data_IF_843436292723
#
_entry.id   IF_843436292723
#
_cell.length_a   1.000
_cell.length_b   1.000
_cell.length_c   1.000
_cell.angle_alpha   90.00
_cell.angle_beta   90.00
_cell.angle_gamma   90.00
#
_symmetry.space_group_name_H-M   'P 1'
#
loop_
_entity.id
_entity.type
_entity.pdbx_description
1 polymer ?
#
# COMPACT_ATOMS: atom_id res chain seq x y z
N UNK A 1 -14.79 -7.37 15.87
CA UNK A 1 -15.95 -6.30 16.49
C UNK A 1 -15.75 -4.56 15.65
N UNK A 2 -14.01 -4.71 16.36
CA UNK A 2 -13.66 -3.17 15.89
C UNK A 2 -13.90 -2.62 13.93
N UNK A 3 -13.90 -3.40 13.31
CA UNK A 3 -14.94 -3.01 11.82
C UNK A 3 -16.03 -3.19 11.56
N UNK A 4 -16.70 -3.75 12.37
CA UNK A 4 -18.49 -3.81 12.91
C UNK A 4 -18.94 -2.34 13.14
N UNK A 5 -17.65 -1.76 13.97
CA UNK A 5 -18.43 -0.36 14.71
C UNK A 5 -18.03 0.79 13.44
N UNK A 6 -16.86 0.40 12.82
CA UNK A 6 -16.59 1.67 11.51
C UNK A 6 -17.64 1.35 10.71
N UNK A 7 -17.95 0.26 10.48
CA UNK A 7 -19.22 0.03 9.40
C UNK A 7 -20.54 0.63 9.67
N UNK A 8 -20.82 0.00 10.84
CA UNK A 8 -22.12 0.88 11.81
C UNK A 8 -21.94 2.39 11.76
N UNK A 9 -20.99 2.83 11.89
CA UNK A 9 -20.83 4.52 11.81
C UNK A 9 -20.76 5.17 10.12
N UNK A 10 -19.89 4.37 9.36
CA UNK A 10 -19.81 4.72 7.74
C UNK A 10 -21.05 5.13 7.52
N UNK A 11 -21.34 3.69 7.87
CA UNK A 11 -23.02 3.29 5.97
C UNK A 11 -24.26 4.23 6.37
N UNK A 12 -24.92 4.59 7.72
CA UNK A 12 -25.39 5.48 7.82
C UNK A 12 -25.09 7.01 7.28
N UNK A 13 -23.92 7.35 6.66
CA UNK A 13 -23.36 8.62 6.47
C UNK A 13 -23.06 8.55 4.80
N UNK A 14 -22.54 7.13 4.63
CA UNK A 14 -22.18 6.56 3.11
C UNK A 14 -23.51 6.97 2.29
N UNK A 15 -24.87 5.89 2.84
CA UNK A 15 -25.37 5.33 1.51
C UNK A 15 -26.65 6.91 1.42
N UNK A 16 -26.93 7.96 2.48
CA UNK A 16 -27.38 9.52 1.94
C UNK A 16 -26.49 10.14 0.76
N UNK A 17 -25.07 9.74 1.19
CA UNK A 17 -24.09 10.37 0.15
C UNK A 17 -24.32 10.04 -1.25
N UNK A 18 -24.43 8.60 -1.32
CA UNK A 18 -24.61 7.70 -2.77
C UNK A 18 -25.91 8.27 -3.36
N UNK A 19 -27.09 8.90 -2.41
CA UNK A 19 -28.80 9.28 -3.03
C UNK A 19 -28.38 10.41 -3.38
N UNK A 20 -27.25 11.47 -2.86
CA UNK A 20 -27.65 12.78 -2.99
C UNK A 20 -26.33 13.33 -4.23
N UNK A 21 -25.35 12.68 -4.14
CA UNK A 21 -24.14 13.18 -5.01
C UNK A 21 -24.25 12.46 -6.52
N UNK A 22 -24.85 12.68 -7.44
CA UNK A 22 -25.05 12.28 -8.70
C UNK A 22 -23.15 11.90 -9.28
N UNK A 23 -23.07 12.54 -9.00
CA UNK A 23 -21.20 12.09 -9.72
C UNK A 23 -20.67 10.90 -8.99
N UNK A 24 -20.31 9.67 -9.74
CA UNK A 24 -19.83 8.55 -8.95
C UNK A 24 -18.48 8.88 -8.67
N UNK A 25 -17.13 9.87 -8.83
CA UNK A 25 -16.15 9.84 -8.73
C UNK A 25 -16.01 10.70 -7.29
N UNK A 26 -16.77 11.45 -7.31
CA UNK A 26 -16.97 12.27 -6.25
C UNK A 26 -17.59 11.86 -4.90
N UNK A 27 -18.80 11.06 -5.07
CA UNK A 27 -19.51 10.31 -4.18
C UNK A 27 -18.26 9.27 -3.44
N UNK A 28 -17.89 8.71 -4.56
CA UNK A 28 -16.28 7.69 -3.73
C UNK A 28 -15.26 8.42 -3.56
N UNK A 29 -14.70 9.50 -3.53
CA UNK A 29 -13.80 10.33 -2.88
C UNK A 29 -14.62 10.67 -1.41
N UNK A 30 -15.35 11.37 -1.54
CA UNK A 30 -16.09 11.70 -0.39
C UNK A 30 -16.26 10.59 0.51
N UNK A 31 -16.89 9.63 0.53
CA UNK A 31 -17.00 8.34 1.37
C UNK A 31 -16.00 7.71 1.38
N UNK A 32 -15.12 7.93 0.60
CA UNK A 32 -13.27 7.40 1.43
C UNK A 32 -13.15 8.30 2.29
N UNK A 33 -13.55 9.19 2.48
CA UNK A 33 -12.44 10.47 3.21
C UNK A 33 -12.92 10.72 4.13
N UNK A 34 -14.21 10.48 4.55
CA UNK A 34 -15.48 10.02 5.86
C UNK A 34 -14.75 8.66 6.28
N UNK A 35 -14.59 7.70 5.68
CA UNK A 35 -14.19 6.37 6.43
C UNK A 35 -12.69 6.27 6.76
N UNK A 36 -11.75 7.49 6.30
CA UNK A 36 -10.41 7.55 6.64
C UNK A 36 -10.44 8.21 7.88
N UNK A 37 -11.51 8.98 7.90
CA UNK A 37 -11.46 10.12 9.22
C UNK A 37 -11.80 9.58 10.53
N UNK A 38 -13.33 8.37 10.00
CA UNK A 38 -13.90 7.87 11.30
C UNK A 38 -12.97 6.95 11.42
N UNK A 39 -11.99 5.62 10.92
CA UNK A 39 -11.27 4.88 10.96
C UNK A 39 -9.84 5.88 12.04
N UNK A 40 -9.43 7.05 11.54
CA UNK A 40 -8.38 7.48 12.65
C UNK A 40 -8.70 7.70 14.06
N UNK A 41 -10.25 8.47 13.95
CA UNK A 41 -10.78 8.67 15.29
C UNK A 41 -11.05 7.42 16.18
N UNK A 42 -11.80 6.27 15.29
CA UNK A 42 -12.18 5.41 16.33
C UNK A 42 -10.47 4.36 16.34
N UNK A 43 -9.76 4.83 16.01
CA UNK A 43 -8.08 3.78 16.36
C UNK A 43 -7.43 4.54 17.69
N UNK A 44 -7.82 5.85 17.65
CA UNK A 44 -7.62 6.80 18.88
C UNK A 44 -8.54 6.12 20.17
N UNK A 45 -9.73 6.27 20.18
CA UNK A 45 -10.61 6.12 20.94
C UNK A 45 -10.75 4.12 21.15
N UNK A 46 -10.91 3.44 20.55
CA UNK A 46 -10.76 2.18 20.75
C UNK A 46 -9.13 1.80 21.41
N UNK A 47 -7.98 2.59 20.94
CA UNK A 47 -6.89 2.64 21.78
C UNK A 47 -6.75 2.83 23.23
N UNK A 48 -7.64 4.26 23.63
CA UNK A 48 -8.23 5.08 24.84
C UNK A 48 -8.60 3.83 25.56
N UNK A 49 -9.36 3.17 24.87
CA UNK A 49 -10.88 2.64 25.92
C UNK A 49 -10.93 1.55 26.07
N UNK A 50 -10.58 0.62 24.58
CA UNK A 50 -10.31 -0.80 24.74
C UNK A 50 -8.74 -1.27 25.30
N UNK A 51 -7.71 -1.02 24.42
CA UNK A 51 -6.49 -1.33 24.45
C UNK A 51 -5.40 -0.24 25.80
N UNK A 52 -6.28 0.51 26.00
CA UNK A 52 -5.54 1.31 27.37
C UNK A 52 -4.40 1.90 26.82
N UNK A 53 -3.97 1.90 25.62
CA UNK A 53 -3.12 2.30 25.18
C UNK A 53 -3.18 4.25 24.14
N UNK A 54 -2.81 4.58 24.59
CA UNK A 54 -2.97 6.30 23.76
C UNK A 54 -2.47 6.76 22.59
N UNK A 55 -1.30 5.57 22.49
CA UNK A 55 -0.53 6.34 21.04
C UNK A 55 -0.03 4.96 20.17
N UNK A 56 -1.40 4.44 19.59
CA UNK A 56 -1.56 3.84 18.79
C UNK A 56 -1.25 4.09 16.92
N UNK A 57 -0.79 5.12 17.06
CA UNK A 57 -0.92 4.77 15.57
C UNK A 57 0.74 5.38 15.39
N UNK A 58 1.10 6.14 16.61
CA UNK A 58 2.54 5.79 16.54
C UNK A 58 2.90 4.21 16.74
N UNK A 59 2.37 3.83 17.64
CA UNK A 59 2.67 1.78 17.69
C UNK A 59 2.62 1.12 15.83
N UNK A 60 1.61 2.02 14.90
CA UNK A 60 1.16 1.30 13.66
C UNK A 60 2.54 1.88 12.92
N UNK A 61 3.30 2.66 13.28
CA UNK A 61 4.53 3.08 12.40
C UNK A 61 4.59 4.08 11.95
N UNK A 62 3.22 5.21 12.55
CA UNK A 62 3.17 6.42 11.99
C UNK A 62 3.62 7.62 12.77
N UNK A 63 4.92 8.09 12.43
CA UNK A 63 5.76 9.12 13.06
C UNK A 63 5.73 10.12 12.24
N UNK A 64 5.54 11.28 12.61
CA UNK A 64 6.03 12.60 11.69
C UNK A 64 7.82 12.97 12.36
N UNK A 65 8.77 12.08 11.78
CA UNK A 65 9.70 12.33 12.14
C UNK A 65 10.48 12.88 10.61
N UNK A 66 11.36 13.28 10.70
CA UNK A 66 12.41 13.33 9.17
C UNK A 66 12.82 12.43 8.90
N UNK A 67 13.21 11.22 9.24
CA UNK A 67 13.39 9.71 9.10
C UNK A 67 12.33 8.99 7.92
N UNK A 68 10.97 9.13 8.55
CA UNK A 68 10.09 8.77 7.94
C UNK A 68 9.49 9.15 7.05
N UNK A 69 9.73 10.96 6.30
CA UNK A 69 9.83 11.77 5.65
C UNK A 69 10.50 11.29 4.47
N UNK A 70 11.70 10.83 4.84
CA UNK A 70 12.97 10.12 3.75
C UNK A 70 12.71 8.87 2.90
N UNK A 71 12.04 8.25 4.00
CA UNK A 71 11.50 6.93 3.62
C UNK A 71 10.24 7.35 2.63
N UNK A 72 9.35 7.70 2.90
CA UNK A 72 8.43 8.25 1.80
C UNK A 72 9.28 9.07 0.55
N UNK A 73 10.09 9.82 0.61
CA UNK A 73 10.70 10.10 -0.67
C UNK A 73 11.36 8.98 -1.37
N UNK A 74 12.47 8.37 -0.23
CA UNK A 74 12.49 6.70 -0.81
C UNK A 74 11.65 5.97 -1.97
N UNK A 75 10.87 5.73 -1.51
CA UNK A 75 9.48 4.55 -1.37
C UNK A 75 8.92 5.21 -2.57
N UNK A 76 8.63 6.35 -2.56
CA UNK A 76 8.19 7.24 -3.87
C UNK A 76 8.94 7.16 -5.01
N UNK A 77 10.13 7.36 -4.80
CA UNK A 77 11.02 7.54 -6.17
C UNK A 77 11.42 6.15 -6.34
N UNK A 78 11.16 4.51 -5.39
CA UNK A 78 11.66 3.78 -5.73
C UNK A 78 10.17 2.90 -6.71
N UNK A 79 9.54 3.25 -6.13
CA UNK A 79 7.85 3.03 -7.11
C UNK A 79 7.56 3.78 -8.08
N UNK A 80 8.45 5.16 -8.64
CA UNK A 80 8.62 5.64 -9.89
C UNK A 80 8.89 4.85 -10.75
N UNK A 81 10.55 4.81 -10.63
CA UNK A 81 11.22 4.11 -11.12
C UNK A 81 11.46 2.80 -11.96
N UNK A 82 10.19 2.19 -10.50
CA UNK A 82 10.02 0.37 -11.19
C UNK A 82 8.57 0.36 -12.24
N UNK A 83 7.97 1.40 -11.86
CA UNK A 83 6.51 1.53 -12.76
C UNK A 83 7.17 2.16 -14.58
N UNK A 84 8.27 3.35 -14.55
CA UNK A 84 8.88 3.71 -15.64
C UNK A 84 9.28 2.85 -16.15
N UNK A 85 10.68 1.95 -15.71
CA UNK A 85 11.15 0.79 -15.75
C UNK A 85 10.27 -0.11 -16.79
N UNK A 86 9.36 -0.27 -16.24
CA UNK A 86 8.87 -1.41 -16.76
C UNK A 86 7.82 -1.21 -17.79
N UNK A 87 7.64 0.08 -18.20
CA UNK A 87 6.79 1.19 -19.20
C UNK A 87 7.80 0.92 -20.29
N UNK A 88 9.00 1.42 -20.22
CA UNK A 88 10.70 1.55 -20.49
C UNK A 88 10.53 0.13 -21.23
N UNK A 89 10.90 -0.97 -20.68
CA UNK A 89 11.61 -2.40 -21.28
C UNK A 89 9.86 -3.06 -22.47
N UNK A 90 8.56 -2.22 -21.99
CA UNK A 90 7.60 -2.67 -22.91
C UNK A 90 7.74 -2.07 -23.67
N UNK A 91 7.94 -0.95 -24.16
CA UNK A 91 8.64 0.18 -25.19
C UNK A 91 9.69 -0.14 -25.75
N UNK A 92 10.74 -0.48 -25.17
CA UNK A 92 11.57 -1.36 -26.16
C UNK A 92 11.59 -2.62 -26.64
N UNK A 93 10.51 -3.34 -26.51
CA UNK A 93 10.19 -4.35 -26.92
C UNK A 93 9.03 -4.20 -28.17
N UNK A 94 8.50 -2.78 -27.96
CA UNK A 94 7.38 -2.71 -29.40
C UNK A 94 6.08 -2.97 -29.17
N UNK A 95 5.65 -3.42 -27.55
CA UNK A 95 4.46 -3.27 -27.30
C UNK A 95 3.96 -1.75 -26.78
N UNK A 96 4.46 -0.91 -26.59
CA UNK A 96 3.95 0.49 -25.91
C UNK A 96 4.67 1.85 -27.18
N UNK A 97 3.81 1.97 -27.27
CA UNK A 97 3.94 3.66 -28.14
C UNK A 97 3.76 4.58 -27.10
N UNK A 98 5.22 5.56 -26.85
CA UNK A 98 5.18 7.05 -25.99
C UNK A 98 4.67 8.08 -27.02
N UNK A 99 3.52 8.72 -26.36
CA UNK A 99 3.00 9.75 -26.71
C UNK A 99 3.18 10.98 -26.58
N UNK A 100 3.53 12.41 -26.80
CA UNK A 100 3.62 13.45 -26.14
C UNK A 100 3.11 13.84 -25.57
N UNK A 101 2.58 14.36 -24.01
CA UNK A 101 2.13 15.02 -23.12
C UNK A 101 1.00 15.87 -23.64
N UNK A 102 -0.13 15.92 -23.35
CA UNK A 102 -1.31 17.19 -23.60
C UNK A 102 -0.59 18.47 -23.35
N UNK A 103 -1.30 19.39 -22.96
CA UNK A 103 -1.63 20.59 -22.54
C UNK A 103 -1.46 20.63 -21.11
N UNK A 104 -2.68 20.18 -20.33
CA UNK A 104 -2.94 20.14 -19.39
C UNK A 104 -2.17 19.30 -18.43
N UNK A 105 -1.11 18.58 -18.74
CA UNK A 105 -0.26 17.18 -18.29
C UNK A 105 0.47 18.06 -17.22
N UNK A 106 0.78 18.74 -16.74
CA UNK A 106 1.41 19.51 -15.46
C UNK A 106 0.05 19.48 -14.55
N UNK A 107 -1.19 20.05 -14.44
CA UNK A 107 -1.97 19.71 -13.73
C UNK A 107 -2.52 18.25 -13.15
N UNK A 108 -2.65 17.31 -14.41
CA UNK A 108 -2.16 15.88 -13.66
C UNK A 108 -1.18 15.52 -13.16
N UNK A 109 -0.37 15.60 -13.35
CA UNK A 109 0.97 15.18 -12.34
C UNK A 109 0.69 15.72 -11.01
N UNK A 110 0.37 16.76 -10.91
CA UNK A 110 0.22 17.57 -9.51
C UNK A 110 -0.79 16.87 -8.84
N UNK A 111 -1.76 16.57 -9.55
CA UNK A 111 -3.46 16.45 -9.02
C UNK A 111 -3.19 14.80 -8.40
N UNK A 112 -2.60 14.10 -9.36
CA UNK A 112 -2.55 12.69 -9.29
C UNK A 112 -1.35 11.85 -8.01
N UNK A 113 -0.15 13.18 -7.67
CA UNK A 113 0.56 12.61 -6.75
C UNK A 113 -0.08 13.33 -5.76
N UNK A 114 -0.89 14.23 -5.46
CA UNK A 114 -2.33 14.53 -3.76
C UNK A 114 -2.52 13.04 -4.28
N UNK A 115 -3.30 12.47 -4.63
CA UNK A 115 -4.52 11.99 -4.82
C UNK A 115 -3.57 10.21 -4.37
N UNK A 116 -2.39 10.01 -4.95
CA UNK A 116 -1.52 8.80 -4.66
C UNK A 116 -1.04 8.68 -3.46
N UNK A 117 -0.27 9.83 -3.21
CA UNK A 117 0.25 10.03 -1.26
C UNK A 117 -1.31 9.80 -0.54
N UNK A 118 -2.25 10.35 -0.73
CA UNK A 118 -3.68 10.38 0.04
C UNK A 118 -3.99 8.75 0.26
N UNK A 119 -3.83 8.04 -1.08
CA UNK A 119 -4.44 6.17 -1.26
C UNK A 119 -2.93 5.86 0.11
N UNK A 120 -1.50 6.05 -0.89
CA UNK A 120 -0.73 5.28 -0.06
C UNK A 120 -0.26 5.94 1.10
N UNK A 121 -0.97 6.80 2.37
CA UNK A 121 -1.22 7.01 3.02
C UNK A 121 -2.31 5.99 4.01
N UNK A 122 -3.55 6.07 3.53
CA UNK A 122 -5.46 5.71 3.69
C UNK A 122 -4.69 3.83 4.01
N UNK A 123 -4.29 3.97 2.95
CA UNK A 123 -4.11 2.23 2.55
C UNK A 123 -3.10 1.52 3.71
N UNK A 124 -1.85 1.91 3.61
CA UNK A 124 -0.67 1.68 4.49
C UNK A 124 -1.12 1.59 5.62
N UNK A 125 -1.80 3.14 6.30
CA UNK A 125 -2.28 2.84 8.00
C UNK A 125 -3.06 1.48 8.08
N UNK A 126 -4.08 1.70 6.75
CA UNK A 126 -4.86 0.50 7.40
C UNK A 126 -4.26 -0.57 7.26
N UNK A 127 -3.75 -1.07 6.35
CA UNK A 127 -3.37 -2.63 6.19
C UNK A 127 -2.29 -2.93 6.79
N UNK A 128 -1.24 -1.95 6.73
CA UNK A 128 -0.34 -2.37 7.24
C UNK A 128 0.41 -1.34 8.94
N UNK A 129 -0.32 -0.69 9.04
CA UNK A 129 -0.81 0.16 9.94
C UNK A 129 -1.65 -0.93 11.25
N UNK A 130 -2.98 -1.09 11.18
CA UNK A 130 -3.57 -1.51 11.88
C UNK A 130 -4.18 -2.97 11.72
N UNK A 131 -4.13 -3.54 10.72
CA UNK A 131 -4.41 -4.70 10.31
C UNK A 131 -3.20 -5.89 10.82
N UNK A 132 -2.10 -5.57 10.20
CA UNK A 132 -0.32 -6.46 10.32
C UNK A 132 -0.58 -6.25 12.05
N UNK A 133 -0.95 -5.02 12.76
CA UNK A 133 -0.74 -4.87 14.37
C UNK A 133 -2.22 -6.05 14.72
N UNK A 134 -3.01 -6.05 14.71
CA UNK A 134 -3.85 -7.38 14.70
C UNK A 134 -3.55 -8.57 14.51
N UNK A 135 -3.05 -9.12 13.48
CA UNK A 135 -2.95 -10.00 13.19
C UNK A 135 -1.78 -10.39 14.10
N UNK A 136 -0.63 -9.63 14.21
CA UNK A 136 0.62 -9.51 14.94
C UNK A 136 0.66 -10.16 16.08
N UNK A 137 -0.42 -9.90 17.26
CA UNK A 137 -0.91 -10.70 18.08
C UNK A 137 -1.31 -11.93 18.62
N UNK A 138 -1.73 -12.81 17.17
CA UNK A 138 -2.15 -14.13 17.58
C UNK A 138 -1.34 -14.62 16.25
N UNK A 139 -0.92 -14.15 15.72
CA UNK A 139 -0.39 -15.47 14.33
C UNK A 139 1.22 -14.84 14.04
N UNK A 140 2.14 -16.13 13.65
CA UNK A 140 3.37 -16.18 13.59
C UNK A 140 3.56 -15.60 12.03
N UNK A 141 4.99 -14.34 12.31
CA UNK A 141 5.12 -13.50 11.18
C UNK A 141 4.79 -14.03 10.00
N UNK A 142 5.64 -15.34 9.35
CA UNK A 142 5.05 -15.96 7.79
C UNK A 142 3.49 -16.01 7.39
N UNK A 143 2.67 -16.76 8.46
CA UNK A 143 1.45 -16.29 8.58
C UNK A 143 0.68 -14.70 8.23
N UNK A 144 1.37 -14.04 9.39
CA UNK A 144 0.89 -12.66 9.26
C UNK A 144 1.19 -12.24 7.69
N UNK A 145 2.48 -12.24 6.97
CA UNK A 145 2.77 -11.70 5.89
C UNK A 145 1.73 -12.30 4.73
N UNK A 146 1.69 -13.34 4.60
CA UNK A 146 0.28 -14.10 3.70
C UNK A 146 -0.58 -13.65 3.67
N UNK A 147 -1.12 -13.51 4.89
CA UNK A 147 -3.04 -13.11 5.35
C UNK A 147 -2.93 -11.89 5.10
N UNK A 148 -2.13 -10.77 5.26
CA UNK A 148 -2.37 -9.63 5.27
C UNK A 148 -2.38 -9.37 3.80
N UNK A 149 -1.43 -10.07 3.06
CA UNK A 149 -1.19 -9.20 1.56
C UNK A 149 -2.35 -10.15 0.45
N UNK A 150 -2.85 -11.34 1.17
CA UNK A 150 -4.23 -11.96 0.46
C UNK A 150 -5.51 -11.03 0.70
N UNK A 151 -5.55 -10.43 2.09
CA UNK A 151 -6.61 -9.82 2.54
C UNK A 151 -6.73 -8.41 1.31
N UNK A 152 -5.27 -7.75 1.26
CA UNK A 152 -4.92 -6.62 0.37
C UNK A 152 -5.42 -6.89 -1.01
N UNK A 153 -5.06 -8.24 -1.40
CA UNK A 153 -4.87 -8.43 -2.63
C UNK A 153 -6.92 -8.62 -2.88
N UNK A 154 -7.57 -9.72 -2.23
CA UNK A 154 -9.04 -9.52 -2.20
C UNK A 154 -9.57 -8.38 -1.69
N UNK A 155 -10.37 -7.63 -1.41
CA UNK A 155 -10.35 -6.49 -1.27
C UNK A 155 -10.50 -5.68 -2.24
N UNK A 156 -9.40 -5.54 -3.39
CA UNK A 156 -9.61 -4.63 -4.30
C UNK A 156 -10.08 -5.64 -5.71
N UNK A 157 -10.83 -6.88 -5.01
CA UNK A 157 -11.37 -7.83 -5.98
C UNK A 157 -10.76 -9.30 -6.67
N UNK A 158 -11.30 -10.28 -6.94
CA UNK A 158 -10.56 -11.30 -8.03
C UNK A 158 -11.10 -10.93 -9.04
N UNK A 159 -9.73 -10.15 -9.92
CA UNK A 159 -9.31 -10.01 -11.00
C UNK A 159 -8.08 -10.57 -12.29
N UNK A 160 -7.89 -10.49 -12.81
CA UNK A 160 -6.54 -10.80 -13.61
C UNK A 160 -5.08 -10.03 -12.59
N UNK A 161 -5.44 -8.95 -11.97
CA UNK A 161 -4.40 -8.41 -11.57
C UNK A 161 -4.43 -9.00 -10.12
N UNK A 162 -4.86 -10.02 -9.66
CA UNK A 162 -5.18 -10.67 -8.61
C UNK A 162 -3.58 -11.20 -7.94
N UNK A 163 -3.08 -11.70 -9.02
CA UNK A 163 -1.56 -12.28 -8.48
C UNK A 163 -0.65 -10.98 -7.89
N UNK A 164 -0.50 -9.83 -9.09
CA UNK A 164 0.36 -8.53 -8.72
C UNK A 164 -0.46 -7.70 -7.28
N UNK A 165 -1.64 -7.70 -7.19
CA UNK A 165 -1.66 -7.25 -5.91
C UNK A 165 -1.52 -7.69 -4.57
N UNK A 166 -1.45 -9.74 -4.35
CA UNK A 166 -0.42 -9.89 -3.86
C UNK A 166 0.52 -10.02 -3.56
N UNK A 167 1.51 -9.98 -4.79
CA UNK A 167 3.22 -9.45 -4.68
C UNK A 167 3.28 -7.93 -4.52
N UNK A 168 2.58 -7.36 -4.56
CA UNK A 168 2.39 -6.01 -4.03
C UNK A 168 1.98 -5.56 -2.95
N UNK A 169 1.14 -6.30 -2.19
CA UNK A 169 0.90 -6.81 -0.73
C UNK A 169 1.78 -7.46 0.20
N UNK A 170 2.56 -8.18 -0.72
CA UNK A 170 3.90 -8.80 0.40
C UNK A 170 5.08 -7.73 0.46
N UNK A 171 5.47 -7.17 -0.96
CA UNK A 171 6.26 -6.26 -0.93
C UNK A 171 5.75 -4.57 -0.20
N UNK A 172 4.80 -4.21 0.09
CA UNK A 172 4.40 -3.13 1.37
C UNK A 172 4.58 -4.13 2.62
N UNK A 173 4.47 -4.95 2.83
CA UNK A 173 4.58 -5.62 4.33
C UNK A 173 6.13 -5.66 4.51
N UNK A 174 6.80 -5.91 3.42
CA UNK A 174 8.68 -6.67 3.53
C UNK A 174 9.10 -4.91 3.55
N UNK A 175 9.02 -4.07 2.89
CA UNK A 175 9.29 -2.45 2.91
C UNK A 175 8.79 -2.00 4.80
N UNK A 176 7.33 -2.21 5.32
CA UNK A 176 7.77 -1.82 6.41
C UNK A 176 8.36 -2.76 7.40
N UNK A 177 8.57 -3.96 7.10
CA UNK A 177 10.01 -4.53 7.95
C UNK A 177 11.27 -4.00 8.05
N UNK A 178 11.98 -3.21 6.52
CA UNK A 178 12.71 -2.78 6.40
C UNK A 178 13.16 -1.70 7.21
N UNK A 179 12.12 -1.06 7.97
CA UNK A 179 11.50 0.37 8.47
C UNK A 179 11.76 0.08 9.63
N UNK A 180 11.85 -1.12 10.15
CA UNK A 180 12.09 -1.59 11.77
C UNK A 180 13.05 -1.44 12.68
N UNK A 181 13.00 -0.73 13.83
CA UNK A 181 14.73 -0.61 14.08
C UNK A 181 14.70 -1.89 15.43
N UNK A 182 14.17 -2.81 15.62
CA UNK A 182 14.11 -3.69 16.83
C UNK A 182 14.50 -5.15 15.62
N UNK A 183 15.79 -5.74 16.25
CA UNK A 183 16.36 -6.76 15.84
C UNK A 183 15.83 -8.19 15.79
N UNK A 184 14.35 -7.91 16.48
CA UNK A 184 13.86 -9.34 17.46
C UNK A 184 13.39 -10.40 16.28
N UNK A 185 12.73 -10.10 15.40
CA UNK A 185 11.59 -10.20 14.56
C UNK A 185 12.33 -11.85 14.06
N UNK A 186 13.53 -12.30 13.38
CA UNK A 186 13.56 -13.53 12.51
C UNK A 186 14.16 -14.01 13.56
N UNK A 187 14.63 -14.15 15.12
CA UNK A 187 15.29 -15.07 15.79
C UNK A 187 14.89 -15.26 17.00
N UNK A 188 13.44 -14.07 17.58
CA UNK A 188 12.68 -15.02 18.94
C UNK A 188 11.61 -15.94 18.65
N UNK A 189 12.12 -16.57 19.73
CA UNK A 189 10.79 -18.04 20.33
C UNK A 189 9.44 -16.95 20.31
N UNK A 190 8.79 -16.97 19.03
CA UNK A 190 7.77 -16.23 18.85
C UNK A 190 6.35 -17.50 19.78
N UNK A 191 6.10 -16.22 21.03
CA UNK A 191 5.28 -16.88 21.63
C UNK A 191 4.05 -15.46 21.48
N UNK A 192 2.66 -16.45 21.34
CA UNK A 192 1.45 -15.08 21.01
C UNK A 192 1.45 -14.91 22.72
N UNK A 193 1.09 -13.62 22.85
CA UNK A 193 0.41 -12.37 23.42
C UNK A 193 -0.57 -13.05 24.82
N UNK A 194 0.04 -13.71 25.66
CA UNK A 194 -0.95 -14.13 26.45
C UNK A 194 -1.06 -12.65 27.37
N UNK A 195 -2.60 -12.01 26.97
CA UNK A 195 -2.90 -10.95 27.95
C UNK A 195 -2.00 -9.76 27.79
N UNK A 196 -2.68 -8.85 27.44
CA UNK A 196 -2.63 -7.09 27.34
C UNK A 196 -1.04 -6.53 27.44
N UNK A 197 -0.04 -7.21 27.62
CA UNK A 197 0.86 -6.90 26.95
C UNK A 197 1.70 -7.42 26.16
N UNK A 198 2.12 -6.91 24.70
CA UNK A 198 2.26 -7.48 23.68
C UNK A 198 3.57 -7.83 24.13
N UNK A 199 4.43 -8.64 23.74
CA UNK A 199 5.83 -9.18 23.75
C UNK A 199 6.67 -8.08 23.15
N UNK A 200 7.38 -7.49 23.58
CA UNK A 200 8.88 -6.52 23.03
C UNK A 200 8.97 -6.95 21.95
N UNK A 201 8.99 -7.59 21.24
CA UNK A 201 9.23 -8.35 19.75
C UNK A 201 8.26 -8.41 18.91
N UNK A 202 7.11 -7.17 19.38
CA UNK A 202 6.06 -6.84 18.20
C UNK A 202 7.13 -6.36 17.06
N UNK A 203 6.95 -6.68 16.02
CA UNK A 203 7.60 -5.60 14.60
C UNK A 203 6.55 -4.45 14.42
N UNK A 204 7.67 -3.58 14.66
CA UNK A 204 7.24 -2.27 14.63
C UNK A 204 7.81 -1.14 14.05
N UNK A 205 8.09 -1.65 12.22
CA UNK A 205 8.74 -0.54 11.55
C UNK A 205 7.48 0.71 11.40
N UNK A 206 8.31 1.39 10.75
CA UNK A 206 7.99 2.46 10.27
C UNK A 206 6.73 2.11 8.80
N UNK A 207 5.94 3.54 8.39
CA UNK A 207 4.93 3.30 7.40
C UNK A 207 5.61 4.17 6.11
N UNK A 208 7.14 5.07 7.12
CA UNK A 208 7.51 5.91 5.38
C UNK A 208 7.68 5.01 4.18
N UNK A 209 8.17 4.31 3.65
CA UNK A 209 9.08 3.88 3.38
C UNK A 209 7.62 2.59 1.99
N UNK A 210 6.96 2.32 2.93
CA UNK A 210 5.62 1.61 2.23
C UNK A 210 4.63 2.59 1.66
N UNK A 211 4.19 3.41 2.53
CA UNK A 211 3.65 4.83 1.67
C UNK A 211 3.71 5.41 0.46
N UNK A 212 5.43 5.76 0.61
CA UNK A 212 6.29 6.23 -0.40
C UNK A 212 5.88 5.11 -1.64
N UNK A 213 6.40 3.55 -1.55
CA UNK A 213 6.30 2.81 -2.69
C UNK A 213 5.14 2.52 -3.27
N UNK A 214 4.07 2.56 -2.39
CA UNK A 214 2.38 2.40 -2.89
C UNK A 214 2.18 3.86 -3.47
N UNK A 215 2.54 5.09 -3.22
CA UNK A 215 1.91 6.16 -3.52
C UNK A 215 2.85 6.67 -5.11
N UNK A 216 4.01 6.09 -5.38
CA UNK A 216 4.79 6.22 -6.18
C UNK A 216 4.48 5.31 -7.34
N UNK A 217 4.40 3.82 -7.25
CA UNK A 217 3.70 3.00 -8.05
C UNK A 217 1.99 3.54 -8.47
N UNK A 218 1.22 4.04 -7.47
CA UNK A 218 0.18 4.80 -7.76
C UNK A 218 -0.02 5.95 -8.81
N UNK A 219 0.66 6.97 -8.41
CA UNK A 219 1.15 7.98 -9.08
C UNK A 219 1.41 7.74 -10.67
N UNK A 220 2.90 6.75 -10.62
CA UNK A 220 3.49 6.58 -11.78
C UNK A 220 1.97 6.04 -12.91
N UNK A 221 1.61 4.92 -12.44
CA UNK A 221 0.53 4.46 -13.49
C UNK A 221 -0.77 5.14 -13.44
N UNK A 222 -1.30 6.40 -12.74
CA UNK A 222 -1.96 7.68 -12.98
C UNK A 222 -1.45 8.39 -14.11
N UNK A 223 -0.43 8.68 -13.99
CA UNK A 223 0.23 9.65 -14.88
C UNK A 223 0.60 9.44 -16.52
N UNK A 224 0.95 8.15 -16.54
CA UNK A 224 1.44 7.41 -17.48
C UNK A 224 -0.26 7.00 -18.30
N UNK A 225 -1.14 6.55 -17.64
CA UNK A 225 -1.95 6.53 -18.34
C UNK A 225 -3.46 6.69 -18.28
N UNK A 226 -3.63 7.75 -17.55
CA UNK A 226 -4.81 8.52 -17.27
C UNK A 226 -4.01 10.21 -18.52
N UNK A 227 -2.90 10.04 -17.92
CA UNK A 227 -2.44 11.27 -19.13
C UNK A 227 -1.79 10.63 -20.85
N UNK A 228 -2.33 9.38 -21.05
CA UNK A 228 -2.33 8.94 -22.17
C UNK A 228 -0.82 9.01 -22.79
N UNK A 229 -0.02 8.99 -22.07
CA UNK A 229 1.57 9.06 -22.43
C UNK A 229 1.80 7.98 -23.15
N UNK A 230 1.02 6.66 -23.21
CA UNK A 230 1.28 5.26 -24.01
C UNK A 230 0.30 5.13 -24.60
N UNK A 231 0.32 4.50 -26.10
CA UNK A 231 -0.91 3.54 -26.67
C UNK A 231 0.10 2.44 -26.74
N UNK A 232 -1.08 0.88 -26.35
CA UNK A 232 -0.21 -0.24 -26.38
C UNK A 232 -0.53 -0.51 -28.28
N UNK A 233 0.07 -1.41 -28.21
CA UNK A 233 0.55 -1.77 -29.98
C UNK A 233 -0.65 -2.91 -30.45
N UNK A 234 -1.02 -2.71 -31.53
CA UNK A 234 -2.47 -3.65 -31.64
C UNK A 234 -1.80 -5.42 -31.77
N UNK A 235 -0.68 -5.84 -31.64
CA UNK A 235 0.21 -7.00 -31.62
C UNK A 235 0.39 -7.40 -30.06
N UNK A 236 0.31 -6.73 -29.29
CA UNK A 236 1.09 -6.46 -28.15
C UNK A 236 0.59 -7.30 -27.12
N UNK A 237 0.25 -8.70 -26.65
CA UNK A 237 -0.41 -9.71 -26.01
C UNK A 237 -0.55 -9.13 -24.73
N UNK A 238 -2.15 -9.10 -24.60
CA UNK A 238 -2.45 -8.52 -22.89
C UNK A 238 -1.93 -9.58 -22.03
N UNK A 239 -1.77 -10.34 -21.89
CA UNK A 239 -1.44 -11.67 -21.06
C UNK A 239 0.30 -11.37 -20.45
N UNK A 240 0.95 -10.51 -21.64
CA UNK A 240 2.10 -10.42 -21.39
C UNK A 240 2.29 -8.25 -20.64
N UNK A 241 1.78 -8.18 -21.59
CA UNK A 241 1.84 -6.35 -21.08
C UNK A 241 0.74 -5.87 -19.92
N UNK A 242 -0.44 -6.54 -19.94
CA UNK A 242 -1.03 -6.07 -18.80
C UNK A 242 -3.04 -6.22 -19.69
N UNK A 243 -3.48 -7.01 -18.54
CA UNK A 243 -4.83 -6.87 -18.65
C UNK A 243 -5.70 -5.42 -18.25
N UNK A 244 -6.65 -4.97 -19.24
CA UNK A 244 -7.65 -4.43 -18.93
C UNK A 244 -6.36 -2.38 -19.19
N UNK A 245 -5.39 -2.60 -19.81
CA UNK A 245 -4.19 -1.64 -19.97
C UNK A 245 -3.43 -1.43 -18.57
N UNK A 246 -3.34 -2.11 -17.52
CA UNK A 246 -2.76 -2.22 -16.18
C UNK A 246 -1.46 -3.21 -16.71
N UNK A 247 -0.29 -2.63 -16.42
CA UNK A 247 1.44 -3.03 -16.89
C UNK A 247 1.20 -4.01 -15.81
N UNK A 248 1.32 -3.52 -14.48
CA UNK A 248 1.14 -4.86 -13.39
C UNK A 248 0.99 -5.71 -13.45
N UNK A 249 -0.97 -6.12 -14.50
CA UNK A 249 -1.20 -6.82 -13.99
C UNK A 249 -0.84 -7.96 -15.46
N UNK A 250 -0.01 -7.68 -15.88
CA UNK A 250 0.90 -8.73 -16.81
C UNK A 250 1.60 -9.66 -16.37
N UNK A 251 2.14 -10.86 -17.20
CA UNK A 251 3.23 -11.39 -16.73
C UNK A 251 4.49 -10.59 -16.52
N UNK A 252 4.88 -9.14 -17.28
CA UNK A 252 5.99 -9.05 -17.01
C UNK A 252 5.99 -8.00 -16.28
N UNK A 253 4.48 -7.37 -15.55
CA UNK A 253 4.58 -6.47 -14.52
C UNK A 253 4.87 -7.59 -13.09
N UNK A 254 4.21 -8.97 -12.92
CA UNK A 254 4.41 -10.24 -11.91
C UNK A 254 5.58 -9.62 -12.01
N UNK A 255 6.85 -10.25 -13.14
CA UNK A 255 8.13 -10.07 -12.87
C UNK A 255 8.73 -9.15 -12.13
N UNK A 256 8.38 -7.88 -12.77
CA UNK A 256 9.13 -6.97 -12.40
C UNK A 256 8.42 -6.52 -10.54
N UNK A 257 7.49 -7.03 -10.39
CA UNK A 257 6.81 -7.16 -8.70
C UNK A 257 7.58 -8.16 -7.86
N UNK A 258 7.72 -9.51 -8.15
CA UNK A 258 8.68 -10.44 -7.88
C UNK A 258 9.78 -9.91 -7.61
N UNK A 259 10.68 -9.28 -8.84
CA UNK A 259 11.95 -8.73 -8.65
C UNK A 259 11.65 -7.71 -7.38
N UNK A 260 11.44 -6.78 -7.30
CA UNK A 260 10.85 -6.04 -6.00
C UNK A 260 10.69 -6.21 -4.81
N UNK A 261 9.65 -7.72 -4.87
CA UNK A 261 9.45 -8.21 -3.56
C UNK A 261 10.78 -8.82 -3.29
N UNK A 262 11.55 -9.82 -4.40
CA UNK A 262 12.93 -10.13 -3.27
C UNK A 262 13.73 -9.11 -3.34
N UNK A 263 14.21 -7.90 -3.56
CA UNK A 263 14.95 -7.12 -3.11
C UNK A 263 14.30 -6.48 -2.01
N UNK A 264 13.08 -6.32 -1.70
CA UNK A 264 12.69 -5.65 -0.42
C UNK A 264 12.78 -6.54 0.90
N UNK A 265 12.63 -7.87 0.35
CA UNK A 265 13.54 -9.06 1.20
C UNK A 265 14.72 -9.41 2.06
N UNK A 266 15.16 -9.14 0.78
CA UNK A 266 17.20 -8.73 1.06
C UNK A 266 17.30 -7.86 1.72
N UNK A 267 17.04 -6.23 1.19
CA UNK A 267 17.13 -5.28 2.25
C UNK A 267 16.25 -5.63 3.97
N UNK A 268 15.60 -5.81 4.05
CA UNK A 268 14.58 -6.11 5.25
C UNK A 268 16.11 -7.10 6.30
N UNK A 269 15.75 -8.57 5.38
CA UNK A 269 17.50 -9.24 6.47
C UNK A 269 18.57 -8.60 6.47
N UNK A 270 19.27 -7.65 5.28
CA UNK A 270 20.15 -6.62 5.70
C UNK A 270 20.16 -6.02 7.10
N UNK A 271 18.73 -5.19 6.64
CA UNK A 271 18.50 -4.32 7.88
C UNK A 271 18.99 -4.93 9.25
N UNK A 272 18.88 -6.40 9.82
CA UNK A 272 18.71 -6.67 10.78
C UNK A 272 20.02 -7.42 11.13
N UNK A 273 20.64 -7.83 9.89
CA UNK A 273 22.39 -7.82 10.29
C UNK A 273 23.13 -6.91 10.74
N UNK A 274 22.82 -5.51 10.18
CA UNK A 274 23.47 -4.29 10.27
C UNK A 274 23.75 -3.90 12.00
N UNK A 275 22.30 -4.14 12.73
CA UNK A 275 21.85 -4.10 14.30
C UNK A 275 22.04 -4.80 15.22
N UNK A 276 23.07 -5.95 14.73
CA UNK A 276 23.48 -7.27 16.04
C UNK A 276 25.01 -7.02 15.45
#
# INVERSE_FOLDING_TARGET
MFLVVLLLLWVPIAVPLYQVIKDSNTVSIVTLVVLYAEFILLVRLWGQRVYRQPHLLHRYGLEFSYRMGLEVLAGLGLGIVSLLALFAVQGVLGWVLWQPPAIAFWRLVVEGLLVSLGIGFAEELFFRGWLLDELQRDYHPQVVLWVNATIFALVHGIRPQFPALLLLGLTLVLAKRACSDVDSVLHSNWQPARQHNLPANVFRGRLGLPMGLHAGLVWSYYVVNVGKLVNYAPQAPEWLTGFDHNPLAGAIGVLFLSALAFGMSLYAKRRVKTTS
#
